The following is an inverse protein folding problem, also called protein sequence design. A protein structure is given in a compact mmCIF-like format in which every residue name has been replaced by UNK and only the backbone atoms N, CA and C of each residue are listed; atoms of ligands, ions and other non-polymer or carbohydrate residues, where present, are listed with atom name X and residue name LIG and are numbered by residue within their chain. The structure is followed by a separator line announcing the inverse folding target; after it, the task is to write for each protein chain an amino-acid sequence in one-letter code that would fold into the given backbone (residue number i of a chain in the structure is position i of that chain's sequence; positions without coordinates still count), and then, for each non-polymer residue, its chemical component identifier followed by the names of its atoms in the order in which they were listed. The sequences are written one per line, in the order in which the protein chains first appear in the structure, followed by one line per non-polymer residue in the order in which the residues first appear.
data_IF_768316880411
#
_entry.id   IF_768316880411
#
_cell.length_a   1.000
_cell.length_b   1.000
_cell.length_c   1.000
_cell.angle_alpha   90.00
_cell.angle_beta   90.00
_cell.angle_gamma   90.00
#
_symmetry.space_group_name_H-M   'P 1'
#
loop_
_entity.id
_entity.type
_entity.pdbx_description
1 polymer ?
#
# COMPACT_ATOMS: atom_id res chain seq x y z
N UNK A 1 -4.91 13.64 -11.28
CA UNK A 1 -3.82 13.15 -11.28
C UNK A 1 -3.79 12.16 -10.04
N UNK A 2 -4.25 12.53 -8.48
CA UNK A 2 -4.46 11.70 -7.64
C UNK A 2 -5.47 10.19 -8.16
N UNK A 3 -6.71 10.52 -8.68
CA UNK A 3 -7.66 9.37 -9.13
C UNK A 3 -6.91 8.54 -10.08
N UNK A 4 -6.58 8.99 -10.82
CA UNK A 4 -5.71 8.12 -11.89
C UNK A 4 -4.61 7.12 -11.19
N UNK A 5 -4.02 7.41 -10.64
CA UNK A 5 -3.04 6.93 -9.15
C UNK A 5 -3.98 6.15 -8.36
N UNK A 6 -5.03 6.61 -8.08
CA UNK A 6 -5.69 5.65 -7.28
C UNK A 6 -6.49 4.66 -7.33
N UNK A 7 -6.51 4.66 -9.00
CA UNK A 7 -7.27 3.66 -9.88
C UNK A 7 -6.40 2.47 -10.66
N UNK A 8 -5.17 3.12 -10.86
CA UNK A 8 -3.84 2.32 -11.01
C UNK A 8 -3.74 1.53 -9.04
N UNK A 9 -3.54 1.89 -8.34
CA UNK A 9 -3.41 1.73 -7.03
C UNK A 9 -4.49 0.56 -6.98
N UNK A 10 -5.48 0.71 -6.86
CA UNK A 10 -6.71 -0.46 -7.06
C UNK A 10 -6.91 -1.60 -8.23
N UNK A 11 -6.37 -1.23 -8.75
CA UNK A 11 -6.03 -2.70 -10.00
C UNK A 11 -5.45 -3.28 -9.71
N UNK A 12 -3.80 -3.14 -9.05
CA UNK A 12 -3.03 -3.78 -8.75
C UNK A 12 -2.69 -4.21 -7.51
N UNK A 13 -2.47 -3.51 -6.46
CA UNK A 13 -1.99 -3.21 -5.23
C UNK A 13 -3.41 -3.81 -4.28
N UNK A 14 -4.07 -3.27 -4.44
CA UNK A 14 -5.62 -3.57 -3.68
C UNK A 14 -5.64 -5.13 -3.42
N UNK A 15 -6.29 -5.74 -4.79
CA UNK A 15 -6.84 -7.27 -4.84
C UNK A 15 -4.78 -8.32 -4.28
N UNK A 16 -3.97 -8.30 -4.81
CA UNK A 16 -2.92 -8.77 -4.37
C UNK A 16 -2.50 -8.47 -3.35
N UNK A 17 -2.36 -7.50 -2.44
CA UNK A 17 -2.30 -7.14 -0.95
C UNK A 17 -4.11 -7.89 0.00
N UNK A 18 -4.47 -8.21 -0.75
CA UNK A 18 -5.83 -8.89 -0.11
C UNK A 18 -5.60 -10.38 -0.31
N UNK A 19 -4.91 -10.51 -1.10
CA UNK A 19 -5.45 -12.01 -1.55
C UNK A 19 -3.42 -12.77 -1.24
N UNK A 20 -2.71 -11.76 -0.56
CA UNK A 20 -1.49 -12.01 0.13
C UNK A 20 -1.66 -12.10 1.44
N UNK A 21 -1.37 -13.74 2.09
CA UNK A 21 -1.69 -13.93 3.51
C UNK A 21 -0.42 -13.38 4.69
N UNK A 22 0.59 -13.04 3.45
CA UNK A 22 1.97 -12.45 4.83
C UNK A 22 1.69 -10.79 4.33
N UNK A 23 0.68 -10.36 3.99
CA UNK A 23 0.15 -8.48 3.87
C UNK A 23 -0.98 -8.65 5.13
N UNK A 24 -0.19 -8.72 6.37
CA UNK A 24 -1.20 -8.64 6.91
C UNK A 24 -2.44 -7.56 7.28
N UNK A 25 -2.13 -5.97 6.88
CA UNK A 25 -2.63 -5.06 6.69
C UNK A 25 -2.44 -3.74 5.78
N UNK A 26 -3.16 -3.38 5.00
CA UNK A 26 -2.91 -2.28 4.15
C UNK A 26 -3.74 -0.91 4.30
N UNK A 27 -3.28 0.03 4.82
CA UNK A 27 -3.97 1.35 4.64
C UNK A 27 -3.38 2.26 3.47
N UNK A 28 -4.52 2.51 2.81
CA UNK A 28 -4.05 3.56 1.54
C UNK A 28 -4.53 4.58 1.65
N UNK A 29 -4.07 6.02 2.00
CA UNK A 29 -4.18 6.90 2.86
C UNK A 29 -4.30 7.91 1.58
N UNK A 30 -5.54 8.92 1.58
CA UNK A 30 -5.09 10.71 1.18
C UNK A 30 -5.51 11.29 1.92
N UNK A 31 -4.54 11.60 2.38
CA UNK A 31 -4.73 13.80 2.76
C UNK A 31 -5.42 13.94 2.89
N UNK A 32 -6.32 15.44 3.34
CA UNK A 32 -6.47 15.97 3.14
C UNK A 32 -6.22 17.59 2.87
N UNK A 33 -5.03 17.60 3.28
CA UNK A 33 -3.96 18.57 2.85
C UNK A 33 -2.88 18.97 2.37
N UNK A 34 -2.61 17.55 1.57
CA UNK A 34 -2.31 17.38 0.26
C UNK A 34 -3.04 17.11 -1.08
N UNK A 35 -3.05 17.23 -2.20
CA UNK A 35 -3.78 16.95 -2.48
C UNK A 35 -3.42 16.39 -4.13
N UNK A 36 -2.06 16.26 -4.33
CA UNK A 36 -1.36 15.61 -5.12
C UNK A 36 -0.14 14.20 -4.85
N UNK A 37 0.17 13.77 -3.14
CA UNK A 37 0.86 12.79 -3.03
C UNK A 37 -0.39 11.73 -2.72
N UNK A 38 -0.02 9.97 -2.07
CA UNK A 38 -0.32 8.97 -1.57
C UNK A 38 0.07 8.38 -0.67
N UNK A 39 -0.76 8.02 -0.05
CA UNK A 39 0.58 7.47 1.51
C UNK A 39 0.09 6.28 1.85
N UNK A 40 0.85 4.88 1.99
CA UNK A 40 -0.01 3.88 1.97
C UNK A 40 0.86 2.84 2.84
N UNK A 41 0.37 3.03 4.26
CA UNK A 41 0.61 1.63 5.35
C UNK A 41 0.45 0.57 5.22
N UNK A 42 1.70 -0.31 5.46
CA UNK A 42 1.86 -1.87 4.93
C UNK A 42 3.07 -2.53 5.98
N UNK A 43 1.33 -3.55 7.09
CA UNK A 43 2.21 -4.53 7.83
C UNK A 43 2.53 -5.78 6.90
N UNK A 44 3.28 -5.99 7.29
CA UNK A 44 3.55 -7.50 7.33
C UNK A 44 4.04 -8.43 7.66
N UNK A 45 3.96 -9.40 7.41
CA UNK A 45 3.95 -10.89 8.62
C UNK A 45 5.62 -11.10 8.68
N UNK A 46 6.32 -10.69 8.18
CA UNK A 46 7.94 -10.53 7.96
C UNK A 46 8.79 -9.90 6.76
N UNK A 47 9.80 -9.50 6.56
CA UNK A 47 11.10 -8.69 5.79
C UNK A 47 10.72 -9.86 4.45
N UNK A 48 10.50 -10.80 5.05
CA UNK A 48 10.70 -11.72 3.33
C UNK A 48 9.20 -12.03 2.73
N UNK A 49 8.10 -11.70 3.80
CA UNK A 49 6.53 -11.66 2.82
C UNK A 49 6.92 -10.22 1.84
N UNK A 50 7.17 -9.29 2.74
CA UNK A 50 7.31 -7.82 2.00
C UNK A 50 7.97 -8.12 0.74
N UNK A 51 9.31 -8.62 0.47
CA UNK A 51 10.35 -8.80 -0.61
C UNK A 51 9.40 -9.53 -1.48
N UNK A 52 9.12 -10.88 -1.04
CA UNK A 52 8.09 -11.30 -1.97
C UNK A 52 6.99 -10.88 -2.87
N UNK A 53 6.48 -10.06 -2.33
CA UNK A 53 5.26 -9.04 -2.69
C UNK A 53 6.01 -7.75 -3.82
N UNK A 54 7.00 -6.99 -3.06
CA UNK A 54 7.66 -6.43 -4.21
C UNK A 54 8.22 -7.15 -5.16
N UNK A 55 8.51 -8.43 -5.30
CA UNK A 55 9.22 -8.69 -6.44
C UNK A 55 8.46 -9.36 -7.40
N UNK A 56 7.21 -9.42 -6.97
CA UNK A 56 6.09 -10.20 -8.02
C UNK A 56 6.27 -10.23 -9.33
N UNK A 57 5.23 -11.15 -9.89
CA UNK A 57 5.60 -10.77 -12.03
C UNK A 57 5.27 -9.16 -12.66
N UNK A 58 3.90 -9.02 -11.36
CA UNK A 58 3.11 -7.84 -11.62
C UNK A 58 3.42 -6.50 -11.20
N UNK A 59 4.41 -6.67 -10.43
CA UNK A 59 4.73 -5.34 -9.59
C UNK A 59 5.94 -4.48 -10.30
N UNK A 60 6.50 -4.96 -11.59
CA UNK A 60 7.41 -3.73 -12.52
C UNK A 60 6.39 -3.17 -13.44
N UNK A 61 4.87 -3.88 -13.71
CA UNK A 61 4.01 -3.11 -14.28
C UNK A 61 3.51 -2.16 -13.84
N UNK A 62 3.03 -2.27 -12.34
CA UNK A 62 1.99 -1.68 -11.62
C UNK A 62 3.34 -0.24 -11.39
N UNK A 63 4.67 -0.29 -11.38
CA UNK A 63 5.43 0.79 -11.02
C UNK A 63 5.39 1.54 -12.45
N UNK A 64 5.35 0.89 -13.91
CA UNK A 64 5.33 1.91 -15.49
C UNK A 64 4.06 2.37 -15.13
N UNK A 65 3.11 1.60 -14.84
CA UNK A 65 1.82 2.27 -15.41
C UNK A 65 1.83 3.47 -13.69
N UNK A 66 1.81 3.50 -12.48
CA UNK A 66 2.03 4.80 -11.75
C UNK A 66 2.88 5.74 -12.09
N UNK A 67 4.12 5.40 -12.77
CA UNK A 67 5.15 6.37 -13.25
C UNK A 67 4.99 7.44 -14.02
N UNK A 68 3.57 7.94 -15.03
CA UNK A 68 2.73 8.77 -15.32
C UNK A 68 2.07 9.65 -14.53
N UNK A 69 1.68 8.83 -13.55
CA UNK A 69 0.86 10.32 -12.25
C UNK A 69 1.91 10.31 -11.56
N UNK A 70 2.96 10.00 -11.07
CA UNK A 70 3.97 10.57 -10.32
C UNK A 70 5.44 11.37 -10.32
N UNK A 71 5.66 12.48 -9.38
CA UNK A 71 6.54 13.39 -9.76
C UNK A 71 8.47 12.69 -9.74
N UNK A 72 7.94 11.14 -8.84
CA UNK A 72 9.00 10.02 -8.91
C UNK A 72 8.87 9.11 -8.30
N UNK A 73 10.20 8.35 -8.28
CA UNK A 73 9.68 6.93 -7.49
C UNK A 73 9.20 7.10 -6.10
N UNK A 74 8.16 5.94 -5.52
CA UNK A 74 7.84 5.99 -4.08
C UNK A 74 9.17 5.90 -2.87
N UNK A 75 9.02 6.86 -2.33
CA UNK A 75 9.71 6.54 -1.11
C UNK A 75 9.06 5.63 -0.17
N UNK A 76 10.12 4.79 0.08
CA UNK A 76 9.70 3.32 1.09
C UNK A 76 10.48 3.87 2.55
N UNK A 77 9.90 3.55 3.58
CA UNK A 77 10.42 3.20 4.50
C UNK A 77 10.28 2.28 5.68
N UNK A 78 11.08 1.13 5.71
CA UNK A 78 10.81 0.22 7.00
C UNK A 78 10.27 0.36 8.04
N UNK A 79 9.73 0.27 8.90
CA UNK A 79 9.70 0.48 10.22
C UNK A 79 9.16 -0.54 11.26
N UNK A 80 9.48 -0.63 12.58
CA UNK A 80 8.80 -1.50 13.19
C UNK A 80 7.56 -1.16 14.20
N UNK A 81 6.76 -1.58 14.45
CA UNK A 81 5.49 -1.13 15.92
C UNK A 81 5.80 -1.26 17.09
N UNK A 82 6.17 0.18 17.43
CA UNK A 82 6.33 -0.42 18.80
C UNK A 82 5.59 -0.32 19.80
N UNK A 83 4.24 -0.08 19.41
CA UNK A 83 2.78 0.00 19.83
C UNK A 83 1.71 0.24 18.77
N UNK A 84 0.45 -0.37 19.05
CA UNK A 84 -0.72 -0.33 18.51
C UNK A 84 -2.09 -0.69 19.40
N UNK A 85 -2.91 0.32 19.61
CA UNK A 85 -4.29 -0.02 19.80
C UNK A 85 -4.50 -1.04 19.27
N UNK A 86 -5.59 -2.26 19.71
CA UNK A 86 -6.42 -3.21 19.39
C UNK A 86 -7.36 -2.63 18.22
N UNK A 87 -8.01 -3.34 17.15
CA UNK A 87 -9.14 -2.67 16.49
C UNK A 87 -10.33 -2.99 17.33
N UNK A 88 -11.07 -2.31 17.79
CA UNK A 88 -12.57 -3.11 18.17
C UNK A 88 -13.05 -3.78 17.20
N UNK A 89 -13.91 -4.85 17.43
CA UNK A 89 -14.23 -5.96 17.29
C UNK A 89 -15.41 -5.16 16.07
N UNK A 90 -15.08 -5.46 14.99
CA UNK A 90 -16.89 -5.01 14.04
C UNK A 90 -17.63 -5.85 14.90
N UNK A 91 -18.67 -4.71 15.36
CA UNK A 91 -19.62 -5.27 15.88
C UNK A 91 -20.17 -4.44 17.16
N UNK A 92 -20.25 -3.73 17.52
CA UNK A 92 -21.13 -2.68 18.58
C UNK A 92 -20.47 -0.94 18.35
N UNK A 93 -21.89 -0.77 17.23
CA UNK A 93 -22.39 0.33 17.17
C UNK A 93 -23.89 0.19 16.96
#
# INVERSE_FOLDING_TARGET
MRDALCSVWEHYIKPNASANPGHLACFFCLDSGNDTGVTAFQIFSSEEAKEQFLQSPWYPEYLQKVSEFVAGPPTITSSWIAWSKPQPAAGQA
#
